data_IF_281550679527
#
_entry.id   IF_281550679527
#
_cell.length_a   1.000
_cell.length_b   1.000
_cell.length_c   1.000
_cell.angle_alpha   90.00
_cell.angle_beta   90.00
_cell.angle_gamma   90.00
#
_symmetry.space_group_name_H-M   'P 1'
#
loop_
_entity.id
_entity.type
_entity.pdbx_description
1 polymer ?
#
# COMPACT_ATOMS: atom_id res chain seq x y z
N UNK A 1 9.07 14.48 -4.08
CA UNK A 1 7.70 13.91 -3.57
C UNK A 1 6.90 13.59 -4.77
N UNK A 2 6.08 12.90 -4.74
CA UNK A 2 5.15 12.35 -5.66
C UNK A 2 3.87 12.74 -5.28
N UNK A 3 3.05 13.45 -6.20
CA UNK A 3 1.94 14.13 -6.34
C UNK A 3 0.91 13.65 -7.15
N UNK A 4 -0.20 13.07 -6.55
CA UNK A 4 -1.12 12.28 -7.44
C UNK A 4 -1.65 12.90 -8.47
N UNK A 5 -2.11 13.02 -9.35
CA UNK A 5 -2.80 13.88 -10.93
C UNK A 5 -3.05 13.07 -11.72
N UNK A 6 -4.01 13.60 -12.32
CA UNK A 6 -4.96 13.10 -13.92
C UNK A 6 -6.17 13.33 -13.23
N UNK A 7 -6.85 12.90 -14.91
CA UNK A 7 -8.39 12.62 -14.75
C UNK A 7 -9.08 11.50 -14.34
N UNK A 8 -9.65 11.83 -13.20
CA UNK A 8 -9.88 10.83 -12.09
C UNK A 8 -11.60 11.50 -11.01
N UNK A 9 -12.60 10.28 -10.67
CA UNK A 9 -13.57 11.05 -10.03
C UNK A 9 -12.81 12.06 -8.78
N UNK A 10 -13.45 13.01 -8.52
CA UNK A 10 -13.24 13.92 -7.46
C UNK A 10 -12.35 13.50 -6.40
N UNK A 11 -13.71 12.80 -5.73
CA UNK A 11 -13.56 11.47 -4.45
C UNK A 11 -12.04 11.09 -4.31
N UNK A 12 -11.55 10.60 -5.32
CA UNK A 12 -10.65 9.86 -5.74
C UNK A 12 -9.30 10.21 -5.24
N UNK A 13 -9.32 11.71 -6.25
CA UNK A 13 -8.59 12.49 -6.45
C UNK A 13 -8.33 13.83 -4.88
N UNK A 14 -9.17 13.61 -4.31
CA UNK A 14 -9.38 14.71 -2.89
C UNK A 14 -8.39 13.82 -2.11
N UNK A 15 -8.89 12.66 -1.62
CA UNK A 15 -8.48 11.93 -0.75
C UNK A 15 -7.06 11.16 -1.66
N UNK A 16 -6.56 11.10 -2.60
CA UNK A 16 -5.25 10.67 -2.91
C UNK A 16 -4.20 10.87 -2.03
N UNK A 17 -3.01 10.19 -1.33
CA UNK A 17 -1.92 10.28 -0.55
C UNK A 17 -0.98 11.07 -1.74
N UNK A 18 0.02 11.97 -0.99
CA UNK A 18 0.96 12.49 -1.41
C UNK A 18 2.02 11.68 -0.68
N UNK A 19 3.48 10.91 -1.68
CA UNK A 19 4.23 10.35 -0.97
C UNK A 19 5.58 10.76 -1.09
N UNK A 20 6.17 10.62 -0.43
CA UNK A 20 7.64 11.57 -0.03
C UNK A 20 8.31 10.19 0.56
N UNK A 21 9.34 9.74 -0.83
CA UNK A 21 10.08 8.95 -0.58
C UNK A 21 11.92 9.26 -0.27
N UNK A 22 12.07 9.49 0.19
CA UNK A 22 13.47 9.59 0.65
C UNK A 22 15.00 9.41 -0.40
N UNK A 23 16.30 9.73 -0.42
CA UNK A 23 16.68 9.02 -1.11
C UNK A 23 16.47 8.99 -2.57
N UNK A 24 15.91 9.41 -3.82
CA UNK A 24 15.58 9.85 -4.43
C UNK A 24 16.68 9.53 -5.56
N UNK A 25 17.78 9.94 -5.50
CA UNK A 25 18.51 9.80 -6.29
C UNK A 25 18.77 7.81 -6.75
N UNK A 26 18.73 7.33 -5.62
CA UNK A 26 18.57 5.77 -5.92
C UNK A 26 16.88 5.03 -6.89
N UNK A 27 17.65 4.23 -7.48
CA UNK A 27 16.44 4.39 -8.83
C UNK A 27 15.23 3.18 -8.27
N UNK A 28 15.91 2.48 -7.00
CA UNK A 28 14.85 1.50 -6.91
C UNK A 28 14.29 1.95 -5.61
N UNK A 29 14.70 3.02 -4.75
CA UNK A 29 13.39 4.15 -4.31
C UNK A 29 12.39 5.08 -4.97
N UNK A 30 12.51 5.00 -6.15
CA UNK A 30 11.42 5.83 -6.61
C UNK A 30 10.24 4.95 -7.71
N UNK A 31 9.29 5.51 -7.12
CA UNK A 31 7.46 5.13 -7.74
C UNK A 31 8.19 4.96 -9.08
N UNK A 32 7.45 3.45 -10.00
CA UNK A 32 7.43 3.51 -11.23
C UNK A 32 6.28 3.06 -11.31
N UNK A 33 6.11 2.81 -12.98
CA UNK A 33 5.17 2.13 -13.23
C UNK A 33 5.16 1.14 -13.68
N UNK A 34 4.23 -0.21 -13.92
CA UNK A 34 4.54 -1.72 -14.41
C UNK A 34 4.35 -1.54 -15.69
N UNK A 35 5.21 -2.08 -16.45
CA UNK A 35 5.45 -2.13 -17.63
C UNK A 35 5.81 -3.50 -17.99
N UNK A 36 5.01 -4.16 -19.10
CA UNK A 36 5.83 -5.56 -19.71
C UNK A 36 6.18 -5.23 -20.90
N UNK A 37 6.90 -6.51 -20.99
CA UNK A 37 8.57 -6.66 -21.96
C UNK A 37 8.48 -8.45 -22.21
N UNK A 38 8.97 -8.09 -23.32
CA UNK A 38 9.72 -9.74 -23.66
C UNK A 38 10.87 -9.47 -23.71
N UNK A 39 11.72 -10.58 -22.94
CA UNK A 39 13.32 -10.73 -22.71
C UNK A 39 13.76 -11.25 -24.05
N UNK A 40 15.36 -11.20 -24.17
CA UNK A 40 16.27 -11.80 -25.54
C UNK A 40 15.66 -13.40 -25.52
N UNK A 41 14.92 -14.54 -24.76
CA UNK A 41 14.35 -15.49 -24.76
C UNK A 41 13.01 -15.67 -25.31
N UNK A 42 12.22 -14.42 -24.98
CA UNK A 42 10.69 -14.62 -25.32
C UNK A 42 9.66 -14.61 -24.42
N UNK A 43 10.55 -14.84 -23.04
CA UNK A 43 9.82 -14.66 -21.57
C UNK A 43 9.29 -13.64 -20.84
N UNK A 44 8.21 -13.24 -20.79
CA UNK A 44 7.45 -12.19 -20.04
C UNK A 44 8.47 -11.71 -19.17
N UNK A 45 8.62 -10.07 -19.17
CA UNK A 45 8.98 -9.70 -17.74
C UNK A 45 8.64 -8.28 -17.51
N UNK A 46 8.27 -8.31 -16.19
CA UNK A 46 7.73 -6.90 -15.41
C UNK A 46 8.42 -6.58 -14.85
N UNK A 47 8.94 -4.87 -14.99
CA UNK A 47 9.62 -4.20 -14.37
C UNK A 47 8.77 -2.11 -14.10
N UNK A 48 9.35 -1.90 -13.12
CA UNK A 48 8.74 -0.80 -12.65
C UNK A 48 9.44 0.58 -13.31
N UNK A 49 8.63 1.28 -14.34
CA UNK A 49 9.31 2.32 -14.99
C UNK A 49 9.41 3.13 -13.94
N UNK A 50 10.45 3.58 -13.37
CA UNK A 50 10.35 4.91 -12.94
C UNK A 50 10.43 6.42 -13.55
N UNK A 51 10.46 6.55 -14.77
CA UNK A 51 10.11 7.63 -15.60
C UNK A 51 8.52 7.87 -15.57
N UNK A 52 7.99 7.60 -15.29
CA UNK A 52 6.43 7.36 -15.49
C UNK A 52 6.03 6.98 -14.43
N UNK A 53 5.92 7.41 -13.12
CA UNK A 53 5.14 7.17 -11.79
C UNK A 53 3.93 7.04 -11.92
N UNK A 54 3.53 6.10 -11.13
CA UNK A 54 2.16 6.11 -11.21
C UNK A 54 1.18 5.20 -9.44
N UNK A 55 0.00 6.33 -9.42
CA UNK A 55 -0.68 6.08 -8.08
C UNK A 55 -1.81 5.04 -8.91
N UNK A 56 -1.82 3.87 -8.33
CA UNK A 56 -2.94 3.16 -8.97
C UNK A 56 -4.39 3.16 -7.96
N UNK A 57 -5.31 2.95 -7.56
CA UNK A 57 -6.70 3.47 -7.71
C UNK A 57 -7.87 2.51 -7.82
N UNK A 58 -8.46 2.12 -6.09
CA UNK A 58 -9.61 1.38 -6.32
C UNK A 58 -10.45 2.18 -5.11
N UNK A 59 -11.95 1.94 -5.62
CA UNK A 59 -12.98 2.25 -4.83
C UNK A 59 -13.51 0.64 -3.93
N UNK A 60 -13.96 0.84 -2.89
CA UNK A 60 -14.82 -0.46 -1.94
C UNK A 60 -15.69 0.11 -1.58
N UNK A 61 -16.69 -0.50 -1.55
CA UNK A 61 -18.19 0.18 -0.87
C UNK A 61 -17.73 -0.94 0.42
N UNK A 62 -18.31 -1.04 1.58
CA UNK A 62 -18.97 -2.12 2.44
C UNK A 62 -19.39 -1.25 3.76
N UNK A 63 -19.81 -2.46 4.55
CA UNK A 63 -20.92 -2.21 5.51
C UNK A 63 -20.97 -2.79 6.56
N UNK A 64 -20.95 -2.93 7.86
CA UNK A 64 -20.74 -2.79 9.24
C UNK A 64 -22.10 -2.84 9.69
N UNK A 65 -21.97 -3.61 11.44
CA UNK A 65 -23.11 -3.16 12.34
C UNK A 65 -23.40 -1.47 12.41
N UNK A 66 -22.58 -0.72 12.56
CA UNK A 66 -21.89 0.85 12.81
C UNK A 66 -22.33 1.59 11.18
N UNK A 67 -22.20 1.33 10.36
CA UNK A 67 -22.62 2.14 8.92
C UNK A 67 -22.34 1.50 7.97
N UNK A 68 -22.11 2.55 6.73
CA UNK A 68 -21.60 2.37 5.51
C UNK A 68 -20.37 2.95 5.74
N UNK A 69 -19.27 2.63 4.55
CA UNK A 69 -18.26 2.80 4.30
C UNK A 69 -17.45 2.98 3.12
N UNK A 70 -16.62 3.72 3.16
CA UNK A 70 -16.12 3.37 1.54
C UNK A 70 -14.40 3.30 1.61
N UNK A 71 -13.75 2.56 1.11
CA UNK A 71 -12.27 2.58 1.36
C UNK A 71 -11.50 2.64 -0.15
N UNK A 72 -11.01 3.95 -0.12
CA UNK A 72 -9.76 4.63 -1.59
C UNK A 72 -8.82 3.93 -1.22
N UNK A 73 -8.38 2.95 -1.69
CA UNK A 73 -7.36 1.80 -2.19
C UNK A 73 -6.26 3.11 -2.95
N UNK A 74 -4.92 3.08 -2.49
CA UNK A 74 -4.14 3.67 -3.16
C UNK A 74 -2.98 2.95 -3.41
N UNK A 75 -2.01 2.44 -4.41
CA UNK A 75 -0.85 1.19 -4.51
C UNK A 75 -0.02 1.99 -5.22
N UNK A 76 1.24 1.82 -4.34
CA UNK A 76 2.50 2.49 -5.71
C UNK A 76 3.04 1.07 -5.73
N UNK A 77 4.38 1.32 -6.50
CA UNK A 77 5.32 0.35 -7.12
C UNK A 77 6.61 0.46 -7.06
N UNK A 78 7.84 0.17 -6.71
CA UNK A 78 8.97 0.26 -6.32
C UNK A 78 9.79 -0.89 -7.37
N UNK A 79 11.11 -0.50 -8.09
CA UNK A 79 11.92 -1.58 -8.46
C UNK A 79 12.15 -2.77 -8.25
N UNK A 80 12.65 -2.66 -6.79
CA UNK A 80 13.49 -3.97 -6.07
C UNK A 80 13.63 -2.96 -4.27
N UNK A 81 13.29 -3.92 -3.60
CA UNK A 81 14.68 -3.43 -2.15
C UNK A 81 16.00 -4.45 -2.31
N UNK A 82 16.98 -3.42 -2.42
CA UNK A 82 18.31 -4.27 -2.20
C UNK A 82 18.67 -4.92 -1.43
N UNK A 83 18.95 -6.42 -1.60
CA UNK A 83 19.99 -6.82 -0.62
C UNK A 83 20.79 -6.41 0.82
N UNK A 84 20.73 -6.67 1.60
CA UNK A 84 22.03 -6.05 2.37
C UNK A 84 22.14 -7.71 3.22
N UNK A 85 23.38 -7.66 3.86
CA UNK A 85 24.35 -8.69 4.53
C UNK A 85 24.56 -8.44 6.01
N UNK A 86 24.87 -6.84 5.32
CA UNK A 86 24.92 -6.14 7.38
C UNK A 86 24.60 -4.59 7.13
N UNK A 87 23.29 -4.70 8.11
CA UNK A 87 22.41 -5.66 8.79
C UNK A 87 21.86 -6.38 7.69
N UNK A 88 21.59 -7.31 7.84
CA UNK A 88 21.10 -8.53 6.95
C UNK A 88 19.72 -8.04 6.83
N UNK A 89 19.05 -8.34 5.66
CA UNK A 89 17.98 -7.62 5.78
C UNK A 89 17.15 -8.71 4.31
N UNK A 90 16.05 -9.65 5.67
CA UNK A 90 15.18 -10.47 4.68
C UNK A 90 14.03 -10.04 3.63
N UNK A 91 14.08 -8.83 3.48
CA UNK A 91 11.95 -8.55 2.99
C UNK A 91 13.39 -8.18 0.99
N UNK A 92 14.28 -8.75 0.93
CA UNK A 92 14.97 -8.17 -0.46
C UNK A 92 14.40 -8.78 -1.28
N UNK A 93 14.17 -7.97 -2.65
CA UNK A 93 13.09 -9.17 -3.62
C UNK A 93 12.69 -7.96 -4.15
N UNK A 94 12.52 -8.00 -6.19
CA UNK A 94 11.94 -7.09 -6.57
C UNK A 94 10.45 -6.70 -6.75
N UNK A 95 9.90 -5.87 -7.48
CA UNK A 95 8.43 -5.42 -7.88
C UNK A 95 7.23 -5.32 -6.36
N UNK A 96 8.29 -4.78 -5.77
CA UNK A 96 7.79 -3.90 -4.58
C UNK A 96 6.23 -3.41 -4.69
N UNK A 97 5.23 -3.47 -3.59
CA UNK A 97 4.26 -2.52 -3.68
C UNK A 97 4.29 -2.00 -1.97
N UNK A 98 3.39 -0.77 -2.17
CA UNK A 98 2.84 -0.53 -0.88
C UNK A 98 1.50 -0.02 -1.35
N UNK A 99 0.45 0.11 -0.05
CA UNK A 99 -0.72 -0.04 -0.57
C UNK A 99 -1.27 0.90 1.14
N UNK A 100 -2.00 2.30 0.66
CA UNK A 100 -2.84 2.94 1.67
C UNK A 100 -4.75 2.82 1.75
N UNK A 101 -4.95 2.79 2.26
CA UNK A 101 -6.18 2.95 2.48
C UNK A 101 -6.83 3.84 3.39
N UNK A 102 -7.98 4.95 2.40
CA UNK A 102 -8.74 6.19 3.01
C UNK A 102 -10.02 5.24 3.49
N UNK A 103 -10.43 5.11 4.83
CA UNK A 103 -11.66 4.89 4.64
C UNK A 103 -12.57 5.85 5.28
N UNK A 104 -13.36 6.12 4.26
CA UNK A 104 -14.20 7.31 4.40
C UNK A 104 -16.05 6.68 5.14
N UNK A 105 -16.14 7.27 6.17
CA UNK A 105 -17.59 7.07 6.55
C UNK A 105 -18.69 7.88 5.72
N UNK A 106 -20.25 7.89 5.96
CA UNK A 106 -21.15 8.11 5.28
C UNK A 106 -21.00 9.79 4.77
N UNK A 107 -20.40 10.04 5.62
CA UNK A 107 -20.15 11.58 5.42
C UNK A 107 -19.25 12.05 4.55
N UNK A 108 -18.53 11.12 4.05
CA UNK A 108 -17.26 11.20 3.02
C UNK A 108 -15.69 11.78 4.01
N UNK A 109 -15.79 11.52 5.36
CA UNK A 109 -14.37 12.08 6.34
C UNK A 109 -13.92 11.22 6.42
N UNK A 110 -12.65 10.88 6.69
CA UNK A 110 -11.76 9.72 6.59
C UNK A 110 -11.72 9.56 7.87
N UNK A 111 -11.93 8.16 8.38
CA UNK A 111 -12.29 7.66 9.97
C UNK A 111 -10.73 6.85 9.86
N UNK A 112 -10.14 6.09 9.16
CA UNK A 112 -9.25 5.36 9.10
C UNK A 112 -8.16 5.49 8.02
N UNK A 113 -7.06 5.71 8.48
CA UNK A 113 -5.78 5.40 7.22
C UNK A 113 -4.80 3.94 7.59
N UNK A 114 -5.41 3.37 6.64
CA UNK A 114 -4.76 2.07 6.79
C UNK A 114 -3.14 1.85 5.77
N UNK A 115 -1.75 1.54 6.30
CA UNK A 115 -0.81 1.50 5.25
C UNK A 115 -0.33 0.14 5.61
N UNK A 116 0.37 -0.86 4.46
CA UNK A 116 1.31 -1.58 4.23
C UNK A 116 1.66 -1.41 3.42
N UNK A 117 2.84 -3.33 3.29
CA UNK A 117 3.41 -3.45 1.98
C UNK A 117 2.23 -4.16 1.00
N UNK A 118 2.54 -4.70 -0.01
CA UNK A 118 1.54 -5.61 -0.81
C UNK A 118 2.16 -7.11 -0.36
N UNK A 119 2.91 -7.10 0.03
CA UNK A 119 3.01 -8.63 1.23
C UNK A 119 1.93 -8.70 2.09
N UNK A 120 1.20 -7.89 2.44
CA UNK A 120 0.54 -7.61 3.74
C UNK A 120 1.87 -7.13 4.98
N UNK A 121 2.56 -7.54 4.92
CA UNK A 121 3.73 -6.89 5.99
C UNK A 121 3.37 -5.35 6.30
N UNK A 122 3.99 -5.37 7.66
CA UNK A 122 4.13 -3.66 8.14
C UNK A 122 2.49 -3.17 8.14
N UNK A 123 1.31 -3.58 8.26
CA UNK A 123 0.18 -3.14 8.15
C UNK A 123 0.20 -2.04 9.90
N UNK A 124 -0.32 -1.04 9.44
CA UNK A 124 -0.91 -0.17 10.39
C UNK A 124 -1.91 0.70 10.11
N UNK A 125 -2.56 1.07 11.23
CA UNK A 125 -4.19 1.43 10.79
C UNK A 125 -4.04 2.70 12.32
N UNK A 126 -4.41 3.51 11.88
CA UNK A 126 -4.17 5.24 12.04
C UNK A 126 -5.80 5.58 12.58
N UNK A 127 -6.43 5.91 13.40
CA UNK A 127 -7.93 6.83 13.65
C UNK A 127 -7.37 8.59 13.21
N UNK A 128 -8.53 8.77 13.14
CA UNK A 128 -8.34 10.48 12.60
C UNK A 128 -9.38 11.17 13.61
N UNK A 129 -9.50 12.42 13.84
CA UNK A 129 -10.28 13.01 14.75
C UNK A 129 -11.48 13.29 14.18
N UNK A 130 -11.88 12.26 13.00
CA UNK A 130 -13.35 11.68 13.06
C UNK A 130 -13.48 10.71 13.03
N UNK A 131 -12.60 9.36 13.77
CA UNK A 131 -13.15 8.13 14.09
C UNK A 131 -13.69 8.13 15.14
N UNK A 132 -15.26 7.72 15.73
CA UNK A 132 -15.31 7.45 16.62
C UNK A 132 -14.84 7.13 18.01
N UNK A 133 -14.93 7.32 19.59
CA UNK A 133 -13.94 7.46 20.21
C UNK A 133 -14.08 5.67 20.75
N UNK A 134 -15.20 5.41 20.72
CA UNK A 134 -16.08 3.73 20.94
C UNK A 134 -15.56 2.57 19.74
N UNK A 135 -14.75 2.99 18.73
CA UNK A 135 -14.64 2.09 17.51
C UNK A 135 -12.95 1.38 17.67
N UNK A 136 -12.23 2.39 18.83
CA UNK A 136 -10.78 2.18 18.71
C UNK A 136 -10.58 0.56 19.49
N UNK A 137 -9.52 -0.04 19.27
CA UNK A 137 -9.15 -0.82 19.92
C UNK A 137 -9.13 -0.93 21.43
N UNK A 138 -9.76 -1.62 21.93
CA UNK A 138 -9.27 -1.72 23.83
C UNK A 138 -8.03 -1.48 24.54
N UNK A 139 -6.72 -1.47 23.51
CA UNK A 139 -5.70 -1.08 24.20
C UNK A 139 -4.88 -0.20 23.65
N UNK A 140 -5.52 1.05 23.17
CA UNK A 140 -5.34 2.07 22.77
C UNK A 140 -5.15 2.95 23.58
N UNK A 141 -3.93 3.26 23.62
CA UNK A 141 -3.34 4.07 24.74
C UNK A 141 -3.35 5.54 24.07
N UNK A 142 -3.13 6.27 22.65
CA UNK A 142 -3.03 7.62 22.43
C UNK A 142 -1.97 8.03 22.23
N UNK A 143 -0.68 6.66 22.41
CA UNK A 143 0.34 6.73 22.29
C UNK A 143 0.89 6.73 20.65
N UNK A 144 2.37 7.04 20.62
CA UNK A 144 2.54 7.14 18.82
C UNK A 144 3.14 5.21 18.84
N UNK A 145 2.34 4.86 17.48
CA UNK A 145 2.31 3.56 17.11
C UNK A 145 3.42 3.03 17.07
N UNK A 146 4.60 2.18 17.50
CA UNK A 146 6.19 1.50 17.14
C UNK A 146 5.34 0.06 16.38
N UNK A 147 6.28 0.79 14.83
CA UNK A 147 5.98 -0.44 14.12
C UNK A 147 7.08 -0.62 13.60
N UNK A 148 7.86 -1.54 13.41
CA UNK A 148 9.10 -2.50 13.65
C UNK A 148 10.55 -1.43 13.28
N UNK A 149 10.60 -0.34 14.16
CA UNK A 149 11.45 0.54 14.50
C UNK A 149 10.70 1.88 14.08
N UNK A 150 9.86 1.92 13.53
CA UNK A 150 9.06 3.12 13.02
C UNK A 150 8.62 3.80 13.99
N UNK A 151 8.18 5.20 14.20
CA UNK A 151 7.05 5.81 15.21
C UNK A 151 6.05 6.60 14.16
N UNK A 152 5.07 6.26 13.77
CA UNK A 152 3.55 6.66 13.58
C UNK A 152 2.77 7.29 14.57
N UNK A 153 1.95 8.61 14.63
CA UNK A 153 1.24 9.43 14.90
C UNK A 153 0.02 8.38 15.54
N UNK A 154 -0.22 8.39 17.13
CA UNK A 154 -1.49 7.95 17.44
C UNK A 154 -2.71 8.22 16.73
N UNK A 155 -3.02 9.41 15.91
CA UNK A 155 -3.71 10.38 15.36
C UNK A 155 -3.53 10.83 14.30
N UNK A 156 -4.24 10.96 13.22
CA UNK A 156 -4.33 11.87 12.33
C UNK A 156 -5.08 12.84 12.07
N UNK A 157 -4.68 14.01 12.21
CA UNK A 157 -5.78 15.78 12.49
C UNK A 157 -5.82 15.99 11.27
N UNK A 158 -7.10 16.29 11.29
CA UNK A 158 -7.76 16.78 10.00
C UNK A 158 -8.31 17.97 10.48
N UNK A 159 -8.66 18.69 11.87
CA UNK A 159 -9.29 19.94 12.12
C UNK A 159 -8.33 20.92 11.64
N UNK A 160 -8.87 21.89 11.07
CA UNK A 160 -8.59 23.15 11.01
C UNK A 160 -7.46 23.56 9.94
N UNK A 161 -7.53 22.74 8.91
CA UNK A 161 -6.92 22.40 8.08
C UNK A 161 -7.94 22.96 6.74
N UNK A 162 -7.44 23.86 5.64
CA UNK A 162 -7.96 23.83 4.78
C UNK A 162 -7.23 23.07 3.24
N UNK A 163 -8.47 21.96 2.61
CA UNK A 163 -8.15 21.50 2.07
C UNK A 163 -6.87 20.61 2.28
N UNK A 164 -7.10 19.94 3.51
CA UNK A 164 -5.79 18.67 3.58
C UNK A 164 -5.80 17.54 3.09
N UNK A 165 -4.63 17.17 3.10
CA UNK A 165 -3.76 15.94 2.19
C UNK A 165 -2.74 15.36 2.97
N UNK A 166 -3.46 13.80 2.77
CA UNK A 166 -2.39 12.63 3.51
C UNK A 166 -1.45 12.51 2.99
N UNK A 167 0.11 12.64 3.53
CA UNK A 167 1.48 12.69 3.28
C UNK A 167 2.28 11.36 3.79
N UNK A 168 2.28 10.22 2.93
CA UNK A 168 2.77 8.99 3.32
C UNK A 168 4.52 9.30 3.27
N UNK A 169 4.80 8.96 4.10
CA UNK A 169 6.46 9.28 4.13
C UNK A 169 7.22 7.81 4.32
N UNK A 170 7.72 8.03 3.12
CA UNK A 170 8.93 6.06 2.70
C UNK A 170 10.02 6.18 3.09
N UNK A 171 10.31 5.33 4.08
CA UNK A 171 11.68 4.68 3.94
C UNK A 171 12.70 4.39 3.06
N UNK A 172 13.56 4.64 3.18
CA UNK A 172 14.48 4.43 1.65
C UNK A 172 14.48 2.79 1.95
N UNK A 173 14.76 1.90 0.73
CA UNK A 173 15.15 0.88 1.03
C UNK A 173 14.18 -0.19 1.04
N UNK A 174 13.19 0.05 2.26
CA UNK A 174 12.67 -0.97 2.36
C UNK A 174 11.12 -0.65 1.85
N UNK A 175 11.05 0.52 1.62
CA UNK A 175 9.71 1.10 0.90
C UNK A 175 8.45 0.89 2.04
N UNK A 176 8.52 0.60 3.36
CA UNK A 176 7.76 0.63 4.07
C UNK A 176 7.22 2.44 5.03
N UNK A 177 6.22 2.26 5.21
CA UNK A 177 6.00 3.79 5.63
C UNK A 177 6.31 4.09 7.33
N UNK A 178 7.31 5.18 7.05
CA UNK A 178 7.87 5.77 8.20
C UNK A 178 7.03 6.76 9.24
N UNK A 179 6.26 7.40 8.40
CA UNK A 179 5.30 8.30 8.96
C UNK A 179 4.20 8.68 8.26
N UNK A 180 3.31 9.41 9.30
CA UNK A 180 1.78 9.78 8.39
C UNK A 180 1.95 11.14 8.58
N UNK A 181 1.50 12.35 7.56
CA UNK A 181 1.21 13.36 7.99
C UNK A 181 -0.47 13.85 7.16
N UNK A 182 -0.95 14.61 8.28
CA UNK A 182 -2.04 15.03 7.14
C UNK A 182 -1.59 16.95 7.03
N UNK A 183 -1.62 17.44 5.92
CA UNK A 183 -0.58 18.93 5.55
C UNK A 183 -1.83 19.28 4.50
N UNK A 184 -1.69 20.73 5.01
CA UNK A 184 -2.47 21.81 3.98
C UNK A 184 -2.08 21.15 2.39
N UNK A 185 -2.75 21.35 1.51
CA UNK A 185 -2.74 21.15 -0.02
C UNK A 185 -1.72 22.06 -0.40
N UNK A 186 -1.95 23.33 0.06
CA UNK A 186 -0.80 24.34 -0.35
C UNK A 186 0.84 23.96 0.02
N UNK A 187 1.05 23.39 1.49
CA UNK A 187 2.05 23.08 1.71
C UNK A 187 3.27 22.37 0.68
N UNK A 188 2.48 21.10 0.35
CA UNK A 188 2.73 19.91 -0.65
C UNK A 188 3.21 20.61 -1.66
N UNK A 189 2.19 21.98 -2.13
CA UNK A 189 2.89 22.13 -3.24
C UNK A 189 3.89 23.62 -3.02
N UNK A 190 4.38 23.37 -1.88
CA UNK A 190 5.42 24.79 -1.60
C UNK A 190 6.81 23.87 -2.51
N UNK A 191 7.41 24.23 -3.57
CA UNK A 191 8.61 24.23 -3.86
C UNK A 191 10.04 24.45 -3.15
N UNK A 192 9.90 25.22 -2.05
CA UNK A 192 10.62 25.66 -1.13
C UNK A 192 11.04 24.31 -0.75
N UNK A 193 10.04 23.15 -0.36
CA UNK A 193 9.95 22.14 0.65
C UNK A 193 9.89 20.92 -0.12
N UNK A 194 9.73 20.81 -1.39
CA UNK A 194 9.77 19.75 -2.22
C UNK A 194 10.27 20.20 -3.97
N UNK A 195 10.49 18.97 -3.95
CA UNK A 195 10.50 18.82 -5.48
C UNK A 195 9.61 17.94 -5.86
N UNK A 196 8.47 18.40 -6.89
CA UNK A 196 7.62 17.87 -7.07
C UNK A 196 7.87 16.59 -8.22
N UNK A 197 7.22 15.52 -8.23
CA UNK A 197 7.31 14.71 -9.14
C UNK A 197 5.41 14.43 -9.49
N UNK A 198 5.17 14.81 -10.53
CA UNK A 198 3.94 13.93 -10.89
C UNK A 198 3.76 12.66 -11.12
N UNK A 199 2.79 11.93 -10.33
CA UNK A 199 2.32 10.55 -10.99
C UNK A 199 0.77 10.59 -10.96
N UNK A 200 0.64 9.59 -12.46
CA UNK A 200 -0.43 9.34 -13.04
C UNK A 200 -1.68 8.75 -11.99
N UNK A 201 -2.66 9.29 -11.81
CA UNK A 201 -3.68 8.48 -11.15
C UNK A 201 -3.99 7.51 -11.85
N UNK A 202 -4.22 6.23 -11.85
CA UNK A 202 -4.79 5.43 -12.79
C UNK A 202 -5.73 4.31 -11.70
N UNK A 203 -6.86 3.50 -13.10
CA UNK A 203 -7.85 2.56 -12.04
C UNK A 203 -7.08 1.55 -11.79
N UNK A 204 -6.85 0.56 -10.98
CA UNK A 204 -6.28 -0.64 -10.09
C UNK A 204 -6.87 -1.77 -11.70
N UNK A 205 -7.54 -1.62 -12.19
CA UNK A 205 -7.93 -2.75 -13.38
C UNK A 205 -7.03 -2.35 -14.00
N UNK A 206 -6.30 -1.20 -14.55
CA UNK A 206 -5.17 -1.51 -15.17
C UNK A 206 -4.08 -2.16 -15.10
N UNK A 207 -3.83 -2.70 -13.95
CA UNK A 207 -2.68 -3.70 -13.97
C UNK A 207 -3.03 -5.21 -14.20
N UNK A 208 -4.16 -5.54 -14.89
CA UNK A 208 -4.52 -6.49 -15.35
C UNK A 208 -4.30 -6.35 -16.76
N UNK A 209 -3.83 -4.88 -17.34
CA UNK A 209 -4.26 -5.17 -18.88
C UNK A 209 -2.74 -3.97 -19.51
N UNK A 210 -1.33 -4.83 -18.89
CA UNK A 210 -0.26 -3.62 -19.33
C UNK A 210 0.03 -4.39 -20.69
N UNK A 211 0.42 -3.49 -21.13
CA UNK A 211 0.57 -3.81 -23.15
C UNK A 211 1.62 -4.58 -23.10
N UNK A 212 1.88 -5.64 -24.06
CA UNK A 212 3.16 -7.03 -24.38
C UNK A 212 2.61 -6.98 -25.90
N UNK A 213 3.60 -6.07 -26.27
CA UNK A 213 3.19 -6.97 -27.98
C UNK A 213 2.18 -6.15 -28.59
N UNK A 214 1.01 -7.13 -29.22
CA UNK A 214 0.07 -6.41 -29.93
C UNK A 214 -1.47 -6.84 -28.93
N UNK A 215 -0.82 -7.30 -27.61
CA UNK A 215 -1.58 -8.07 -26.77
C UNK A 215 -1.57 -6.77 -25.46
N UNK A 216 -2.23 -7.72 -24.66
CA UNK A 216 -2.28 -7.21 -22.79
C UNK A 216 -1.44 -8.25 -22.34
N UNK A 217 -0.94 -8.63 -20.94
CA UNK A 217 -0.77 -9.24 -19.97
C UNK A 217 -0.75 -8.51 -18.68
N UNK A 218 -1.02 -9.39 -17.29
CA UNK A 218 -1.52 -8.92 -16.51
C UNK A 218 -0.02 -8.71 -15.28
N UNK A 219 0.21 -7.71 -14.43
CA UNK A 219 0.90 -7.83 -13.30
C UNK A 219 1.07 -8.46 -12.80
N UNK A 220 -0.13 -9.48 -12.39
CA UNK A 220 -0.17 -10.63 -11.43
C UNK A 220 -0.29 -12.46 -11.90
N UNK A 221 0.10 -13.11 -11.56
CA UNK A 221 -0.14 -14.67 -11.95
C UNK A 221 -1.43 -14.54 -12.02
N UNK A 222 -2.32 -15.32 -13.24
CA UNK A 222 -3.63 -15.88 -13.06
C UNK A 222 -4.17 -17.25 -12.82
N UNK A 223 -2.54 -17.90 -12.83
CA UNK A 223 -2.71 -18.96 -12.84
C UNK A 223 -1.76 -19.91 -12.31
N UNK A 224 -1.97 -21.24 -11.89
CA UNK A 224 -0.73 -21.69 -11.11
C UNK A 224 -0.59 -21.63 -9.71
N UNK A 225 1.11 -21.88 -9.28
CA UNK A 225 0.55 -22.15 -8.13
C UNK A 225 1.22 -20.72 -7.52
N UNK A 226 1.29 -19.96 -8.48
CA UNK A 226 1.88 -18.31 -7.60
C UNK A 226 0.30 -17.38 -8.50
N UNK A 227 -0.52 -17.52 -8.25
CA UNK A 227 -2.06 -16.84 -8.54
C UNK A 227 -2.22 -15.76 -7.66
N UNK A 228 -2.70 -15.03 -8.12
CA UNK A 228 -2.66 -13.92 -7.45
C UNK A 228 -1.29 -13.05 -6.14
N UNK A 229 -0.57 -13.37 -6.88
CA UNK A 229 1.18 -12.70 -6.75
C UNK A 229 1.38 -11.51 -7.61
N UNK A 230 2.09 -10.90 -7.57
CA UNK A 230 2.83 -10.03 -8.48
C UNK A 230 3.82 -10.63 -9.32
N UNK A 231 3.85 -10.96 -10.54
CA UNK A 231 4.62 -11.52 -11.33
C UNK A 231 6.32 -10.82 -10.82
N UNK A 232 7.25 -11.57 -10.52
CA UNK A 232 8.72 -11.29 -10.44
C UNK A 232 9.04 -11.06 -8.79
N UNK A 233 7.63 -10.54 -8.22
CA UNK A 233 8.07 -10.13 -6.55
C UNK A 233 8.29 -11.42 -5.36
N UNK A 234 9.76 -12.01 -6.37
CA UNK A 234 10.17 -13.13 -5.46
C UNK A 234 10.69 -12.90 -3.81
N UNK A 235 10.55 -13.26 -2.99
CA UNK A 235 11.25 -13.14 -1.72
C UNK A 235 11.88 -14.19 -1.22
N UNK A 236 13.39 -14.33 -1.75
CA UNK A 236 13.49 -15.86 -1.26
C UNK A 236 13.82 -16.49 0.18
N UNK A 237 14.64 -14.97 0.80
CA UNK A 237 14.89 -15.01 2.35
C UNK A 237 13.36 -15.17 3.17
N UNK A 238 12.60 -14.23 2.86
CA UNK A 238 11.11 -14.49 3.42
C UNK A 238 10.94 -16.00 3.41
N UNK A 239 10.57 -16.62 1.90
CA UNK A 239 10.06 -18.01 1.87
C UNK A 239 10.98 -18.72 2.79
N UNK A 240 11.93 -18.70 3.10
CA UNK A 240 13.10 -19.42 3.23
C UNK A 240 12.65 -19.83 4.99
N UNK A 241 13.14 -18.15 5.80
CA UNK A 241 13.09 -18.06 6.95
C UNK A 241 11.72 -18.00 7.49
N UNK A 242 10.70 -17.43 6.96
CA UNK A 242 9.48 -17.35 7.38
C UNK A 242 8.35 -18.59 6.99
N UNK A 243 8.87 -18.67 5.45
CA UNK A 243 7.57 -20.14 5.01
C UNK A 243 6.98 -20.96 6.23
N UNK A 244 8.41 -21.91 6.98
CA UNK A 244 7.97 -22.79 8.00
C UNK A 244 6.54 -22.25 9.16
N UNK A 245 7.07 -20.87 9.45
CA UNK A 245 6.05 -21.02 10.53
C UNK A 245 5.18 -20.47 10.16
N UNK A 246 4.34 -19.59 8.82
CA UNK A 246 3.52 -19.13 7.99
C UNK A 246 2.26 -20.18 7.54
N UNK A 247 3.15 -21.33 7.43
CA UNK A 247 2.48 -22.30 6.17
C UNK A 247 2.65 -21.98 5.41
N UNK A 248 3.23 -21.21 4.58
CA UNK A 248 3.11 -20.54 3.45
C UNK A 248 4.64 -20.57 2.70
N UNK A 249 4.94 -21.01 1.68
CA UNK A 249 5.88 -21.08 0.46
C UNK A 249 6.14 -19.49 -0.33
N UNK A 250 4.89 -18.53 -0.33
CA UNK A 250 5.02 -17.77 -0.84
C UNK A 250 4.87 -16.32 0.02
N UNK A 251 5.01 -16.71 1.35
CA UNK A 251 5.10 -15.84 2.32
C UNK A 251 5.90 -14.38 1.71
N UNK A 252 5.24 -13.72 2.23
CA UNK A 252 6.24 -11.93 1.76
C UNK A 252 6.20 -11.57 0.25
N UNK A 253 5.69 -12.37 -0.78
CA UNK A 253 5.23 -12.07 -2.27
C UNK A 253 4.53 -11.33 -2.29
N UNK A 254 4.57 -10.11 -2.77
CA UNK A 254 3.59 -9.53 -3.25
C UNK A 254 2.38 -9.97 -3.87
N UNK A 255 1.24 -9.12 -3.12
CA UNK A 255 -0.34 -10.08 -3.72
C UNK A 255 -1.23 -8.79 -4.40
N UNK A 256 -1.93 -9.60 -5.26
CA UNK A 256 -3.36 -8.50 -5.88
C UNK A 256 -4.31 -8.35 -4.59
N UNK A 257 -5.22 -7.15 -4.83
CA UNK A 257 -6.02 -7.04 -3.93
C UNK A 257 -7.26 -7.05 -4.12
N UNK A 258 -7.76 -8.15 -3.08
CA UNK A 258 -9.25 -8.62 -3.20
C UNK A 258 -9.13 -9.93 -4.27
N UNK A 259 -7.93 -10.72 -4.23
CA UNK A 259 -8.14 -12.52 -4.62
C UNK A 259 -8.62 -13.20 -3.30
N UNK A 260 -9.64 -13.93 -4.16
CA UNK A 260 -10.24 -15.25 -2.63
C UNK A 260 -9.37 -16.23 -2.57
N UNK A 261 -9.17 -16.80 -3.51
CA UNK A 261 -7.76 -17.68 -3.58
C UNK A 261 -6.29 -17.18 -3.02
N UNK A 262 -5.96 -16.01 -2.83
CA UNK A 262 -4.56 -15.20 -2.31
C UNK A 262 -4.97 -14.05 -1.58
N UNK A 263 -5.47 -14.33 -0.08
CA UNK A 263 -5.80 -13.31 0.92
C UNK A 263 -4.19 -12.86 1.34
N UNK A 264 -4.17 -11.31 1.11
CA UNK A 264 -3.76 -10.59 1.29
C UNK A 264 -3.61 -10.00 3.28
N UNK A 265 -3.20 -10.67 3.56
CA UNK A 265 -3.26 -11.24 5.19
C UNK A 265 -2.20 -10.44 5.81
N UNK A 266 -2.50 -10.00 6.99
CA UNK A 266 -1.44 -9.47 7.78
C UNK A 266 -1.10 -10.11 9.29
N UNK A 267 -1.65 -11.36 9.21
CA UNK A 267 -1.02 -11.53 10.27
C UNK A 267 -0.37 -13.49 9.62
N UNK A 268 1.09 -13.45 10.55
CA UNK A 268 2.06 -14.69 10.15
C UNK A 268 1.33 -15.98 10.33
N UNK A 269 0.28 -15.88 11.88
CA UNK A 269 -0.28 -17.11 12.26
C UNK A 269 -1.34 -17.71 11.17
N UNK A 270 -1.25 -18.87 10.69
CA UNK A 270 -1.76 -19.87 9.52
C UNK A 270 -3.10 -19.81 9.91
N UNK A 271 -3.63 -20.26 10.98
CA UNK A 271 -4.90 -19.64 11.13
C UNK A 271 -5.93 -18.32 11.47
N UNK A 272 -5.27 -17.63 11.43
CA UNK A 272 -5.42 -15.89 10.80
C UNK A 272 -5.74 -15.50 10.01
N UNK A 273 -5.59 -16.62 9.04
CA UNK A 273 -5.08 -15.90 7.41
C UNK A 273 -6.11 -15.25 7.06
N UNK A 274 -7.24 -15.73 6.36
CA UNK A 274 -8.18 -15.00 6.12
C UNK A 274 -9.15 -13.94 7.53
N UNK A 275 -8.85 -14.57 8.49
CA UNK A 275 -9.15 -13.11 9.36
C UNK A 275 -8.43 -11.73 9.69
N UNK A 276 -7.21 -12.16 9.22
CA UNK A 276 -6.09 -11.05 8.62
C UNK A 276 -6.32 -10.29 7.58
N UNK A 277 -7.18 -11.13 6.83
CA UNK A 277 -7.52 -10.12 4.66
C UNK A 277 -7.65 -8.94 5.11
N UNK A 278 -7.06 -7.68 4.63
CA UNK A 278 -7.30 -6.83 3.98
C UNK A 278 -8.56 -6.85 3.22
N UNK A 279 -8.61 -7.32 2.21
CA UNK A 279 -9.29 -7.47 1.26
C UNK A 279 -10.75 -7.51 1.89
N UNK A 280 -11.46 -8.59 2.89
CA UNK A 280 -12.57 -8.55 3.78
C UNK A 280 -12.55 -7.42 5.18
N UNK A 281 -12.12 -6.71 4.54
CA UNK A 281 -12.01 -5.25 5.21
C UNK A 281 -12.95 -5.32 6.55
N UNK A 282 -14.17 -5.18 6.58
CA UNK A 282 -15.22 -5.92 8.31
C UNK A 282 -14.47 -6.98 8.95
N UNK A 283 -13.63 -7.88 8.58
CA UNK A 283 -13.08 -8.91 8.99
C UNK A 283 -11.80 -8.41 9.73
N UNK A 284 -11.15 -7.82 8.83
CA UNK A 284 -9.40 -7.39 9.08
C UNK A 284 -10.08 -6.50 10.38
N UNK A 285 -10.72 -5.57 10.11
CA UNK A 285 -11.42 -4.49 11.53
C UNK A 285 -11.49 -5.32 12.67
N UNK A 286 -12.73 -6.40 12.54
CA UNK A 286 -12.76 -6.82 13.52
C UNK A 286 -11.40 -7.87 14.28
N UNK A 287 -10.37 -8.28 13.37
CA UNK A 287 -8.96 -9.13 14.02
C UNK A 287 -8.31 -7.91 14.60
N UNK A 288 -8.31 -6.91 14.35
CA UNK A 288 -7.66 -5.67 14.87
C UNK A 288 -8.16 -4.93 15.58
N UNK A 289 -9.66 -5.23 16.29
CA UNK A 289 -9.77 -4.67 17.58
C UNK A 289 -10.64 -2.98 17.02
N UNK A 290 -10.70 -2.97 15.74
CA UNK A 290 -11.57 -1.90 15.29
C UNK A 290 -13.04 -1.82 15.34
N UNK A 291 -13.63 -0.45 16.27
CA UNK A 291 -15.20 -0.92 16.22
C UNK A 291 -15.82 -0.20 15.03
N UNK A 292 -15.27 0.12 14.22
CA UNK A 292 -15.94 0.40 12.69
C UNK A 292 -17.22 -0.85 12.09
#
# INVERSE_FOLDING_TARGET
MYQPQGQTPDLVRRFAPAFLVHNHGQEYNRIGRPVASLDPAGQEVIRMDTSRPAVYWRVVPFQTSRGRYTNLIYRVHFPATPASLIPFFIGAGDNMGLLVVVTLNQAQQPVLVTALGTCGCYAASLPTNFTPADAYPEDWCGQPLTIYGESLPPRLDYAGLADPSLLVVVRPGEHRVMDLRILPRTELSDLRLFTLIGAELLPAEGLRRLPLGQGFTSLFYEQGLFKGHVKGAWKPWETILLGWFSLDWLVGMDKVYGDPDNPLYTSLKPWNRYRSNLADFPQYLKYWGWGL
#
